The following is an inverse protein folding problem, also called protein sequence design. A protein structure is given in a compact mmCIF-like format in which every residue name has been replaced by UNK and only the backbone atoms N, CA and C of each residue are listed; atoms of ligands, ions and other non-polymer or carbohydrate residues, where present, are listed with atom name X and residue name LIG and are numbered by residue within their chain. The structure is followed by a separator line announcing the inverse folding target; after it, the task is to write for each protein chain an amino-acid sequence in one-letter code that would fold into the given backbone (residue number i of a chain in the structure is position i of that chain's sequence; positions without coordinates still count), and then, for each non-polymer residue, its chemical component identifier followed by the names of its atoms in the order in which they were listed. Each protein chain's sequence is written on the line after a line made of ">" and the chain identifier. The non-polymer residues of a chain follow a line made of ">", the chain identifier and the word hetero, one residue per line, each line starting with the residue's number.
data_IF_833735333618
#
_entry.id   IF_833735333618
#
_cell.length_a   1.000
_cell.length_b   1.000
_cell.length_c   1.000
_cell.angle_alpha   90.00
_cell.angle_beta   90.00
_cell.angle_gamma   90.00
#
_symmetry.space_group_name_H-M   'P 1'
#
loop_
_entity.id
_entity.type
_entity.pdbx_description
1 polymer ?
#
# COMPACT_ATOMS: atom_id res chain seq x y z
N UNK A 1 -42.62 -35.25 55.48
CA UNK A 1 -42.34 -34.23 54.90
C UNK A 1 -40.74 -34.47 54.26
N UNK A 2 -40.68 -33.93 53.10
CA UNK A 2 -39.68 -34.51 52.40
C UNK A 2 -39.12 -32.92 52.26
N UNK A 3 -37.90 -32.65 52.83
CA UNK A 3 -36.78 -31.32 52.69
C UNK A 3 -36.17 -31.52 50.81
N UNK A 4 -36.19 -30.43 50.11
CA UNK A 4 -35.76 -30.32 48.83
C UNK A 4 -34.94 -29.17 49.11
N UNK A 5 -33.14 -29.99 49.06
CA UNK A 5 -32.08 -28.98 49.26
C UNK A 5 -31.83 -28.58 47.40
N UNK A 6 -32.00 -27.10 47.06
CA UNK A 6 -31.52 -27.03 45.76
C UNK A 6 -30.24 -26.18 46.26
N UNK A 7 -29.06 -26.84 45.02
CA UNK A 7 -27.78 -26.38 45.08
C UNK A 7 -28.30 -25.49 43.87
N UNK A 8 -27.47 -24.35 44.18
CA UNK A 8 -27.56 -22.96 43.19
C UNK A 8 -25.75 -23.39 43.01
N UNK A 9 -26.18 -24.25 41.45
CA UNK A 9 -23.96 -23.68 41.10
C UNK A 9 -23.52 -22.38 40.17
N UNK A 10 -22.62 -21.73 41.20
CA UNK A 10 -22.96 -20.34 40.28
C UNK A 10 -21.39 -20.59 39.14
N UNK A 11 -21.93 -20.73 37.90
CA UNK A 11 -21.13 -20.83 36.68
C UNK A 11 -20.52 -19.83 36.22
N UNK A 12 -19.01 -19.55 37.21
CA UNK A 12 -17.87 -18.63 36.87
C UNK A 12 -17.55 -18.22 35.25
N UNK A 13 -18.03 -17.25 34.93
CA UNK A 13 -17.97 -17.24 33.13
C UNK A 13 -16.30 -16.32 33.22
N UNK A 14 -15.25 -17.38 33.01
CA UNK A 14 -14.14 -16.52 32.83
C UNK A 14 -14.02 -15.95 31.39
N UNK A 15 -14.56 -15.02 31.19
CA UNK A 15 -14.27 -13.80 30.10
C UNK A 15 -12.49 -13.98 29.79
N UNK A 16 -11.95 -14.41 28.29
CA UNK A 16 -10.34 -14.47 27.91
C UNK A 16 -10.30 -13.19 28.04
N UNK A 17 -9.02 -13.09 28.50
CA UNK A 17 -8.53 -11.35 28.55
C UNK A 17 -8.21 -11.10 27.06
N UNK A 18 -8.88 -10.24 26.39
CA UNK A 18 -8.28 -8.92 25.19
C UNK A 18 -6.61 -8.50 25.64
N UNK A 19 -6.07 -9.65 24.72
CA UNK A 19 -4.81 -9.00 25.03
C UNK A 19 -4.91 -7.79 24.36
N UNK A 20 -4.83 -6.35 24.73
CA UNK A 20 -4.44 -4.70 24.22
C UNK A 20 -3.21 -5.19 22.71
N UNK A 21 -3.21 -5.15 21.58
CA UNK A 21 -2.16 -5.06 20.91
C UNK A 21 -1.12 -4.42 21.16
N UNK A 22 0.01 -4.68 22.09
CA UNK A 22 1.02 -3.88 22.03
C UNK A 22 1.08 -2.34 21.10
N UNK A 23 1.38 -1.27 21.91
CA UNK A 23 1.46 -0.21 20.82
C UNK A 23 2.81 -0.41 20.25
N UNK A 24 2.80 -0.09 18.89
CA UNK A 24 4.00 -0.59 18.44
C UNK A 24 4.95 0.84 18.20
N UNK A 25 6.28 0.48 18.08
CA UNK A 25 7.10 1.03 18.21
C UNK A 25 7.08 3.23 17.71
N UNK A 26 7.31 3.69 18.87
CA UNK A 26 6.87 5.19 18.64
C UNK A 26 7.93 5.89 17.19
N UNK A 27 9.05 5.40 16.94
CA UNK A 27 9.51 5.57 15.64
C UNK A 27 9.24 4.45 14.35
N UNK A 28 8.80 4.69 13.47
CA UNK A 28 9.35 3.36 12.10
C UNK A 28 9.09 4.10 11.15
N UNK A 29 10.63 3.55 10.34
CA UNK A 29 10.95 4.32 9.03
C UNK A 29 11.13 3.42 7.79
N UNK A 30 10.37 3.20 6.83
CA UNK A 30 10.46 1.86 5.88
C UNK A 30 10.88 2.02 4.74
N UNK A 31 11.88 1.51 4.34
CA UNK A 31 12.48 1.59 2.75
C UNK A 31 11.80 0.48 1.75
N UNK A 32 11.43 0.95 0.80
CA UNK A 32 10.39 -0.12 -0.07
C UNK A 32 11.65 -0.52 -1.23
N UNK A 33 12.21 -1.93 -1.18
CA UNK A 33 13.32 -1.94 -1.66
C UNK A 33 13.39 -2.80 -2.63
N UNK A 34 14.49 -2.94 -3.72
CA UNK A 34 14.66 -4.32 -4.70
C UNK A 34 15.89 -5.44 -3.40
N UNK A 35 15.73 -6.76 -4.08
CA UNK A 35 16.30 -7.85 -3.34
C UNK A 35 18.27 -7.35 -3.64
N UNK A 36 18.40 -6.75 -4.56
CA UNK A 36 19.78 -6.74 -5.51
C UNK A 36 20.98 -7.13 -5.04
N UNK A 37 20.88 -6.32 -3.53
CA UNK A 37 22.04 -5.65 -2.80
C UNK A 37 22.05 -5.91 -1.13
N UNK A 38 21.73 -7.25 -0.70
CA UNK A 38 21.45 -6.86 0.73
C UNK A 38 21.84 -6.35 1.90
N UNK A 39 23.44 -6.83 1.76
CA UNK A 39 24.17 -6.41 2.69
C UNK A 39 24.51 -4.39 2.95
N UNK A 40 24.69 -4.31 1.53
CA UNK A 40 24.86 -2.71 1.25
C UNK A 40 22.98 -1.83 1.21
N UNK A 41 22.33 -2.61 1.46
CA UNK A 41 20.81 -1.83 1.70
C UNK A 41 20.75 -2.09 2.91
N UNK A 42 21.42 -3.55 3.89
CA UNK A 42 20.74 -3.04 5.60
C UNK A 42 21.77 -2.48 6.08
N UNK A 43 23.33 -2.53 5.46
CA UNK A 43 24.10 -1.52 6.12
C UNK A 43 23.60 -0.36 5.73
N UNK A 44 22.89 0.52 4.87
CA UNK A 44 22.80 1.81 4.67
C UNK A 44 21.37 1.84 5.23
N UNK A 45 20.37 1.08 5.21
CA UNK A 45 18.88 1.26 6.15
C UNK A 45 19.47 1.39 7.86
N UNK A 46 20.56 0.48 8.30
CA UNK A 46 20.83 1.07 9.66
C UNK A 46 21.47 2.50 10.22
N UNK A 47 22.41 2.74 8.96
CA UNK A 47 23.48 3.87 8.84
C UNK A 47 22.27 5.08 9.03
N UNK A 48 21.09 4.70 8.33
CA UNK A 48 20.43 6.17 8.09
C UNK A 48 19.13 6.01 9.44
N UNK A 49 19.18 5.13 9.59
CA UNK A 49 18.39 4.56 10.93
C UNK A 49 16.29 4.53 10.52
N UNK A 50 16.62 2.96 9.58
CA UNK A 50 15.71 2.65 8.71
C UNK A 50 15.98 1.31 9.58
N UNK A 51 14.14 1.42 10.18
CA UNK A 51 14.16 -0.17 11.02
C UNK A 51 13.08 -0.80 10.24
N UNK A 52 12.35 -0.62 9.00
CA UNK A 52 11.81 -1.83 8.20
C UNK A 52 12.14 -1.87 6.90
N UNK A 53 12.30 -2.87 6.19
CA UNK A 53 12.35 -2.80 5.12
C UNK A 53 11.21 -4.26 4.15
N UNK A 54 11.10 -3.42 3.12
CA UNK A 54 9.76 -4.04 2.06
C UNK A 54 10.26 -4.19 0.96
N UNK A 55 10.20 -5.67 0.52
CA UNK A 55 10.80 -6.82 -0.42
C UNK A 55 10.18 -7.82 -0.87
N UNK A 56 10.52 -7.69 -2.67
CA UNK A 56 9.79 -8.88 -3.14
C UNK A 56 10.97 -9.75 -3.56
N UNK A 57 11.08 -10.97 -3.51
CA UNK A 57 11.86 -12.17 -4.08
C UNK A 57 11.26 -13.31 -4.20
N UNK A 58 11.97 -14.45 -5.10
CA UNK A 58 11.35 -16.25 -4.93
C UNK A 58 12.03 -16.62 -3.31
N UNK A 59 11.42 -17.30 -2.64
CA UNK A 59 10.98 -17.59 -1.09
C UNK A 59 12.67 -17.84 -0.67
N UNK A 60 13.24 -18.95 -1.35
CA UNK A 60 14.87 -18.84 -0.60
C UNK A 60 15.68 -17.23 -1.00
N UNK A 61 15.12 -16.76 -1.66
CA UNK A 61 16.05 -15.45 -1.27
C UNK A 61 15.11 -14.78 0.04
N UNK A 62 14.02 -14.78 0.16
CA UNK A 62 13.11 -14.34 1.01
C UNK A 62 14.06 -14.75 2.45
N UNK A 63 13.79 -16.16 2.71
CA UNK A 63 14.42 -16.60 3.48
C UNK A 63 15.76 -16.33 4.22
N UNK A 64 16.51 -15.97 3.23
CA UNK A 64 17.69 -15.53 3.09
C UNK A 64 17.77 -14.08 4.06
N UNK A 65 16.98 -12.92 3.28
CA UNK A 65 16.80 -11.61 3.37
C UNK A 65 16.53 -11.60 4.85
N UNK A 66 14.93 -12.00 4.97
CA UNK A 66 14.44 -12.11 6.24
C UNK A 66 15.05 -12.58 7.63
N UNK A 67 16.12 -13.43 7.22
CA UNK A 67 17.15 -13.72 8.27
C UNK A 67 18.48 -12.44 8.44
N UNK A 68 19.20 -12.39 7.68
CA UNK A 68 19.70 -11.31 7.76
C UNK A 68 18.61 -9.98 8.12
N UNK A 69 17.90 -9.27 7.94
CA UNK A 69 17.33 -8.24 8.70
C UNK A 69 17.20 -8.37 9.64
N UNK A 70 16.18 -9.57 10.68
CA UNK A 70 16.12 -9.75 11.21
C UNK A 70 17.18 -9.54 12.29
N UNK A 71 18.68 -10.30 11.97
CA UNK A 71 19.79 -10.22 12.76
C UNK A 71 20.28 -8.80 12.68
N UNK A 72 20.21 -7.55 11.82
CA UNK A 72 20.31 -6.71 11.90
C UNK A 72 19.45 -5.44 13.00
N UNK A 73 18.42 -6.55 13.19
CA UNK A 73 17.38 -5.34 13.80
C UNK A 73 16.32 -4.24 13.58
N UNK A 74 16.25 -5.33 11.83
CA UNK A 74 15.12 -4.40 11.02
C UNK A 74 14.24 -5.69 10.64
N UNK A 75 12.82 -4.81 10.98
CA UNK A 75 11.57 -5.54 10.56
C UNK A 75 11.47 -6.07 8.83
N UNK A 76 11.84 -7.18 8.71
CA UNK A 76 11.21 -7.35 6.98
C UNK A 76 9.99 -7.73 7.02
N UNK A 77 9.51 -7.16 5.23
CA UNK A 77 8.09 -7.27 5.19
C UNK A 77 8.18 -7.96 3.81
N UNK A 78 7.43 -8.96 3.66
CA UNK A 78 6.83 -9.10 2.07
C UNK A 78 6.54 -8.25 1.54
N UNK A 79 6.92 -8.09 0.61
CA UNK A 79 6.16 -7.18 -0.63
C UNK A 79 5.51 -8.00 -1.63
N UNK A 80 3.84 -7.70 -1.11
CA UNK A 80 3.08 -8.48 -2.38
C UNK A 80 2.33 -7.61 -2.83
N UNK A 81 1.88 -7.62 -4.43
CA UNK A 81 1.29 -7.15 -5.23
C UNK A 81 0.57 -7.57 -6.03
N UNK A 82 -1.27 -7.58 -6.17
CA UNK A 82 -2.14 -8.55 -6.68
C UNK A 82 -1.78 -8.18 -8.15
N UNK A 83 -0.58 -7.62 -8.90
CA UNK A 83 -0.08 -8.18 -10.83
C UNK A 83 -0.46 -9.20 -10.82
N UNK A 84 -0.83 -9.68 -12.12
CA UNK A 84 -0.59 -10.51 -12.70
C UNK A 84 0.46 -10.86 -13.39
N UNK A 85 1.64 -11.66 -13.06
CA UNK A 85 2.59 -11.75 -14.27
C UNK A 85 2.36 -11.98 -15.34
N UNK A 86 3.60 -11.50 -16.29
CA UNK A 86 2.96 -11.74 -17.91
C UNK A 86 3.23 -13.15 -18.39
N UNK A 87 3.84 -14.00 -17.54
CA UNK A 87 3.82 -15.45 -17.77
C UNK A 87 2.84 -16.36 -17.38
N UNK A 88 2.17 -15.90 -16.09
CA UNK A 88 1.21 -16.29 -15.46
C UNK A 88 -0.56 -16.53 -16.60
N UNK A 89 -0.62 -17.59 -17.45
CA UNK A 89 -1.42 -17.97 -18.48
C UNK A 89 -2.79 -18.09 -18.00
N UNK A 90 -2.71 -19.12 -16.26
CA UNK A 90 -3.61 -19.21 -15.51
C UNK A 90 -4.34 -17.75 -14.70
N UNK A 91 -3.69 -17.15 -14.64
CA UNK A 91 -4.28 -15.95 -14.00
C UNK A 91 -4.56 -14.71 -15.07
N UNK A 92 -4.16 -14.75 -16.70
CA UNK A 92 -4.74 -13.62 -16.99
C UNK A 92 -6.27 -13.85 -17.25
N UNK A 93 -7.47 -14.70 -16.93
CA UNK A 93 -8.81 -15.16 -16.90
C UNK A 93 -9.45 -14.43 -15.61
N UNK A 94 -7.75 -13.97 -14.65
CA UNK A 94 -8.86 -13.52 -13.60
C UNK A 94 -8.27 -11.65 -13.58
N UNK A 95 -7.62 -11.55 -14.53
CA UNK A 95 -7.35 -10.15 -14.78
C UNK A 95 -8.49 -9.06 -14.68
N UNK A 96 -8.64 -7.59 -14.07
CA UNK A 96 -9.35 -7.06 -14.03
C UNK A 96 -9.88 -6.77 -15.56
N UNK A 97 -11.23 -6.63 -15.90
CA UNK A 97 -11.64 -5.92 -17.65
C UNK A 97 -11.30 -4.75 -17.53
N UNK A 98 -11.05 -3.93 -17.95
CA UNK A 98 -11.21 -2.31 -18.48
C UNK A 98 -12.04 -1.94 -19.47
N UNK A 99 -12.64 -0.68 -20.25
CA UNK A 99 -13.11 -0.93 -21.19
C UNK A 99 -11.93 -0.70 -22.58
N UNK A 100 -12.62 -0.81 -23.88
CA UNK A 100 -11.59 -0.46 -25.03
C UNK A 100 -10.89 0.61 -25.44
N UNK A 101 -11.50 1.85 -24.59
CA UNK A 101 -10.72 2.96 -24.55
C UNK A 101 -9.47 3.06 -23.27
N UNK A 102 -9.93 2.39 -22.30
CA UNK A 102 -9.08 2.06 -20.99
C UNK A 102 -7.80 0.93 -21.87
N UNK A 103 -8.23 -0.01 -22.85
CA UNK A 103 -7.12 -0.71 -23.47
C UNK A 103 -6.37 0.49 -24.57
N UNK A 104 -6.99 1.00 -25.12
CA UNK A 104 -6.10 1.70 -26.44
C UNK A 104 -4.93 2.64 -25.59
N UNK A 105 -5.27 3.22 -24.32
CA UNK A 105 -4.97 3.84 -23.68
C UNK A 105 -3.42 3.27 -22.57
N UNK A 106 -3.79 2.32 -22.27
CA UNK A 106 -2.31 1.00 -21.81
C UNK A 106 -1.78 0.52 -23.25
N UNK A 107 -2.49 0.65 -24.92
CA UNK A 107 -1.57 0.06 -25.62
C UNK A 107 -0.66 1.56 -26.02
N UNK A 108 -1.30 2.59 -26.02
CA UNK A 108 -0.57 4.18 -26.38
C UNK A 108 0.84 4.16 -25.37
N UNK A 109 0.69 4.09 -23.58
CA UNK A 109 1.40 4.44 -22.73
C UNK A 109 2.79 3.00 -23.01
N UNK A 110 2.42 1.59 -23.49
CA UNK A 110 3.54 0.90 -23.49
C UNK A 110 3.83 1.46 -24.60
N UNK A 111 3.75 1.91 -25.69
CA UNK A 111 4.28 2.21 -26.69
C UNK A 111 5.57 3.69 -26.77
N UNK A 112 5.10 4.35 -25.54
CA UNK A 112 5.31 5.38 -25.39
C UNK A 112 6.95 5.42 -25.05
N UNK A 113 8.30 5.98 -25.42
CA UNK A 113 9.40 5.76 -25.16
C UNK A 113 9.88 6.39 -23.86
N UNK A 114 9.10 8.01 -23.75
CA UNK A 114 9.18 8.95 -22.83
C UNK A 114 8.06 9.25 -22.02
N UNK A 115 7.37 8.50 -21.15
CA UNK A 115 5.74 8.82 -21.39
C UNK A 115 5.67 9.65 -20.17
N UNK A 116 6.80 10.12 -19.26
CA UNK A 116 7.22 10.97 -18.33
C UNK A 116 6.51 12.48 -18.88
N UNK A 117 7.55 12.59 -20.12
CA UNK A 117 7.17 13.90 -20.71
C UNK A 117 5.63 13.95 -21.17
N UNK A 118 4.70 13.08 -21.23
CA UNK A 118 3.13 12.99 -21.28
C UNK A 118 2.57 13.49 -19.85
N UNK A 119 3.55 13.51 -19.50
CA UNK A 119 2.99 14.23 -17.82
C UNK A 119 1.94 12.74 -17.03
N UNK A 120 2.75 11.62 -17.87
CA UNK A 120 1.87 10.36 -16.78
C UNK A 120 2.52 9.76 -15.66
N UNK A 121 1.83 10.16 -14.54
CA UNK A 121 2.14 9.93 -13.43
C UNK A 121 2.52 8.60 -12.51
N UNK A 122 1.93 7.11 -13.50
CA UNK A 122 2.81 6.19 -12.84
C UNK A 122 1.73 5.66 -11.56
N UNK A 123 0.83 5.99 -11.33
CA UNK A 123 0.08 5.55 -10.27
C UNK A 123 0.11 6.59 -9.04
N UNK A 124 0.67 7.71 -9.31
CA UNK A 124 0.33 9.12 -9.18
C UNK A 124 -1.19 9.67 -9.43
N UNK A 125 -1.25 10.78 -8.82
CA UNK A 125 -2.75 10.96 -9.13
C UNK A 125 -3.34 11.65 -10.47
N UNK A 126 -4.04 11.40 -12.08
CA UNK A 126 -3.81 12.02 -12.74
C UNK A 126 -4.15 13.39 -13.04
N UNK A 127 -3.42 14.05 -13.34
CA UNK A 127 -4.00 15.30 -14.16
C UNK A 127 -5.58 15.46 -14.28
N UNK A 128 -6.42 16.22 -14.39
CA UNK A 128 -7.70 16.21 -13.81
C UNK A 128 -8.47 15.75 -15.62
N UNK A 129 -7.87 16.29 -16.74
CA UNK A 129 -7.92 16.29 -18.20
C UNK A 129 -7.74 14.88 -18.12
N UNK A 130 -7.09 13.86 -17.43
CA UNK A 130 -6.66 12.82 -18.16
C UNK A 130 -7.66 11.18 -17.42
N UNK A 131 -8.43 11.56 -16.82
CA UNK A 131 -9.60 11.11 -15.88
C UNK A 131 -10.32 11.06 -16.38
N UNK A 132 -10.71 11.65 -17.65
CA UNK A 132 -11.74 11.35 -18.56
C UNK A 132 -11.13 10.60 -19.73
N UNK A 133 -11.95 9.07 -19.73
CA UNK A 133 -11.60 7.99 -20.82
C UNK A 133 -12.11 8.96 -22.37
N UNK A 134 -12.67 9.46 -22.48
CA UNK A 134 -12.66 10.24 -23.80
C UNK A 134 -11.12 11.30 -24.08
N UNK A 135 -10.51 11.28 -22.76
CA UNK A 135 -9.67 12.22 -23.43
C UNK A 135 -8.05 11.59 -23.90
N UNK A 136 -8.02 12.36 -24.88
CA UNK A 136 -6.89 11.55 -26.08
C UNK A 136 -5.29 11.34 -25.37
N UNK A 137 -5.33 11.81 -24.15
CA UNK A 137 -4.41 11.53 -22.70
C UNK A 137 -4.78 10.69 -21.44
N UNK A 138 -6.06 10.13 -22.19
CA UNK A 138 -6.04 9.26 -20.80
C UNK A 138 -5.71 7.99 -20.16
N UNK A 139 -5.31 8.45 -18.71
CA UNK A 139 -4.51 7.63 -17.79
C UNK A 139 -5.19 6.44 -17.56
N UNK A 140 -4.22 5.13 -17.26
CA UNK A 140 -4.25 3.94 -16.93
C UNK A 140 -3.07 3.31 -16.63
N UNK A 141 -2.90 2.36 -15.53
CA UNK A 141 -2.12 1.52 -14.63
C UNK A 141 -1.44 0.99 -15.99
N UNK A 142 -0.36 0.84 -16.27
CA UNK A 142 0.99 -0.08 -17.09
C UNK A 142 0.54 -1.48 -16.89
N UNK A 143 0.54 -1.96 -15.44
CA UNK A 143 0.33 -3.22 -15.16
C UNK A 143 -1.32 -3.46 -15.12
N UNK A 144 -1.27 -4.95 -14.91
CA UNK A 144 -2.69 -5.72 -14.94
C UNK A 144 -2.29 -5.91 -13.71
N UNK A 145 -3.95 -5.73 -13.14
CA UNK A 145 -4.14 -6.48 -11.45
C UNK A 145 -5.33 -7.55 -11.86
N UNK A 146 -5.32 -8.34 -10.53
CA UNK A 146 -6.26 -9.39 -10.43
C UNK A 146 -7.89 -8.28 -10.30
N UNK A 147 -8.58 -8.98 -10.48
CA UNK A 147 -10.03 -8.80 -10.38
C UNK A 147 -10.49 -9.26 -8.92
N UNK A 148 -10.84 -7.99 -7.62
CA UNK A 148 -11.37 -8.34 -6.11
C UNK A 148 -12.44 -9.02 -6.19
N UNK A 149 -13.48 -9.08 -7.14
CA UNK A 149 -14.82 -9.50 -7.09
C UNK A 149 -14.41 -11.05 -7.56
N UNK A 150 -13.64 -11.48 -7.98
CA UNK A 150 -13.50 -13.19 -8.19
C UNK A 150 -12.86 -13.55 -6.74
N UNK A 151 -13.55 -14.91 -6.67
CA UNK A 151 -12.93 -15.41 -5.16
C UNK A 151 -12.04 -16.02 -5.47
N UNK A 152 -11.46 -16.50 -6.70
CA UNK A 152 -10.30 -17.13 -7.39
C UNK A 152 -8.97 -15.80 -7.10
N UNK A 153 -9.14 -15.15 -7.44
CA UNK A 153 -7.82 -14.22 -7.38
C UNK A 153 -8.28 -13.83 -6.09
N UNK A 154 -9.01 -13.75 -5.05
CA UNK A 154 -8.75 -13.90 -3.21
C UNK A 154 -7.78 -14.78 -2.80
N UNK A 155 -8.50 -16.38 -3.50
CA UNK A 155 -7.53 -17.14 -2.78
C UNK A 155 -6.29 -17.47 -3.39
N UNK A 156 -6.09 -16.86 -4.61
CA UNK A 156 -4.62 -16.76 -5.12
C UNK A 156 -4.00 -15.77 -4.12
N UNK A 157 -4.68 -14.66 -4.17
CA UNK A 157 -3.54 -14.02 -2.72
C UNK A 157 -3.54 -14.35 -1.63
N UNK A 158 -4.34 -14.89 -0.84
CA UNK A 158 -4.01 -15.24 0.38
C UNK A 158 -3.20 -16.53 0.07
N UNK A 159 -3.46 -17.52 -0.68
CA UNK A 159 -2.41 -18.64 -0.91
C UNK A 159 -0.97 -17.75 -0.77
N UNK A 160 -0.39 -16.83 -1.97
CA UNK A 160 0.85 -16.20 -1.73
C UNK A 160 1.26 -15.60 -1.00
N UNK A 161 0.59 -15.22 0.10
CA UNK A 161 1.29 -13.95 1.45
C UNK A 161 1.19 -15.78 2.33
N UNK A 162 0.22 -16.47 2.57
CA UNK A 162 0.50 -17.77 3.52
C UNK A 162 1.37 -18.55 2.92
N UNK A 163 1.96 -18.61 1.86
CA UNK A 163 2.91 -19.47 1.52
C UNK A 163 3.98 -18.71 1.64
N UNK A 164 4.47 -17.48 1.42
CA UNK A 164 5.78 -16.68 1.73
C UNK A 164 5.94 -16.71 3.24
N UNK A 165 4.93 -16.15 4.05
CA UNK A 165 4.91 -15.84 5.49
C UNK A 165 5.32 -17.36 5.90
N UNK A 166 4.70 -18.66 5.54
CA UNK A 166 5.39 -19.65 5.97
C UNK A 166 6.36 -20.24 5.57
N UNK A 167 6.98 -20.13 4.41
CA UNK A 167 8.56 -20.13 4.13
C UNK A 167 9.25 -19.31 5.08
N UNK A 168 8.77 -18.45 5.16
CA UNK A 168 9.89 -17.27 5.61
C UNK A 168 9.93 -16.60 7.26
N UNK A 169 9.46 -17.82 8.10
CA UNK A 169 9.43 -17.30 9.59
C UNK A 169 10.30 -16.10 10.32
N UNK A 170 11.00 -15.47 9.86
CA UNK A 170 11.76 -14.06 9.93
C UNK A 170 11.25 -13.18 9.78
N UNK A 171 10.16 -13.31 8.99
CA UNK A 171 9.42 -11.84 8.36
C UNK A 171 8.84 -11.35 9.60
N UNK A 172 8.84 -10.23 9.65
CA UNK A 172 7.84 -9.39 11.08
C UNK A 172 6.06 -9.06 10.16
N UNK A 173 6.25 -9.36 8.82
CA UNK A 173 4.99 -9.12 8.18
C UNK A 173 4.66 -9.25 6.61
N UNK A 174 3.06 -8.52 6.13
CA UNK A 174 3.35 -8.31 4.86
C UNK A 174 3.29 -6.83 4.25
N UNK A 175 3.93 -6.56 3.61
CA UNK A 175 3.63 -4.97 3.21
C UNK A 175 2.65 -5.37 1.40
N UNK A 176 1.51 -4.61 1.47
CA UNK A 176 0.82 -4.58 0.65
C UNK A 176 0.94 -3.74 -0.36
N UNK A 177 0.95 -3.38 -1.88
CA UNK A 177 1.23 -2.56 -3.07
C UNK A 177 0.22 -2.81 -4.45
N UNK A 178 0.08 -2.07 -5.14
CA UNK A 178 -0.51 -1.51 -5.87
C UNK A 178 -2.10 -2.30 -6.10
N UNK A 179 -3.10 -2.26 -4.72
CA UNK A 179 -3.73 -2.33 -4.84
C UNK A 179 -5.06 -1.40 -4.97
N UNK A 180 -5.90 -1.57 -6.05
CA UNK A 180 -6.48 -0.28 -7.05
C UNK A 180 -7.07 -1.02 -8.53
N UNK A 181 -7.62 -0.62 -9.16
CA UNK A 181 -8.20 -0.53 -10.55
C UNK A 181 -7.29 0.11 -11.20
N UNK A 182 -7.26 -0.75 -12.42
CA UNK A 182 -5.96 -0.58 -13.81
C UNK A 182 -6.44 0.55 -14.13
N UNK A 183 -8.01 1.20 -14.40
CA UNK A 183 -8.51 1.98 -14.81
C UNK A 183 -8.97 3.10 -13.83
N UNK A 184 -8.12 2.87 -12.56
CA UNK A 184 -8.38 3.69 -11.53
C UNK A 184 -10.22 3.99 -10.77
N UNK A 185 -10.90 3.19 -11.19
CA UNK A 185 -12.25 3.29 -11.30
C UNK A 185 -13.06 2.04 -10.66
N UNK A 186 -12.94 0.81 -11.58
CA UNK A 186 -13.70 -0.28 -11.42
C UNK A 186 -13.31 -1.42 -13.09
N UNK A 187 -13.49 -2.77 -11.92
CA UNK A 187 -13.32 -3.73 -13.17
C UNK A 187 -14.75 -3.69 -14.15
N UNK A 188 -15.03 -4.36 -14.80
CA UNK A 188 -15.74 -4.04 -16.23
C UNK A 188 -16.02 -5.59 -16.63
N UNK A 189 -15.38 -7.13 -15.81
CA UNK A 189 -15.79 -7.95 -16.02
C UNK A 189 -17.25 -8.12 -15.60
N UNK A 190 -17.86 -9.39 -16.21
CA UNK A 190 -19.25 -9.95 -16.08
C UNK A 190 -19.89 -9.90 -14.48
N UNK A 191 -18.97 -10.51 -13.73
CA UNK A 191 -19.18 -10.52 -12.23
C UNK A 191 -19.50 -9.48 -11.94
N UNK A 192 -18.08 -8.11 -11.78
CA UNK A 192 -17.97 -7.55 -11.39
C UNK A 192 -19.53 -6.17 -11.73
N UNK A 193 -20.01 -6.24 -12.94
CA UNK A 193 -21.12 -5.50 -13.40
C UNK A 193 -22.50 -6.01 -12.93
N UNK A 194 -22.16 -7.48 -12.52
CA UNK A 194 -23.25 -8.01 -11.52
C UNK A 194 -23.82 -7.36 -10.23
N UNK A 195 -22.28 -7.43 -9.96
CA UNK A 195 -22.45 -7.07 -8.28
C UNK A 195 -22.77 -5.57 -8.23
N UNK A 196 -22.38 -4.65 -9.18
CA UNK A 196 -22.20 -3.27 -8.94
C UNK A 196 -23.62 -3.21 -9.25
N UNK A 197 -24.59 -3.38 -10.00
CA UNK A 197 -25.99 -3.34 -10.28
C UNK A 197 -26.50 -3.90 -9.34
N UNK A 198 -26.62 -5.23 -8.37
CA UNK A 198 -26.69 -5.32 -7.65
C UNK A 198 -26.46 -4.23 -6.23
N UNK A 199 -25.62 -3.57 -6.36
CA UNK A 199 -25.12 -2.64 -5.38
C UNK A 199 -26.10 -1.17 -5.48
N UNK A 200 -26.24 -0.61 -6.79
CA UNK A 200 -27.25 -0.08 -7.05
C UNK A 200 -28.64 0.14 -6.55
N UNK A 201 -29.15 -1.10 -7.02
CA UNK A 201 -30.57 -1.15 -6.68
C UNK A 201 -30.56 -1.43 -4.99
N UNK A 202 -29.59 -1.40 -4.31
CA UNK A 202 -30.15 -1.53 -2.43
C UNK A 202 -29.11 -0.19 -2.50
N UNK A 203 -29.07 1.18 -3.10
CA UNK A 203 -28.90 2.29 -2.98
C UNK A 203 -29.49 3.31 -3.95
N UNK A 204 -30.77 3.05 -4.02
CA UNK A 204 -31.57 4.00 -5.04
C UNK A 204 -31.47 5.50 -5.08
N UNK A 205 -31.42 6.10 -3.79
CA UNK A 205 -30.97 7.80 -3.53
C UNK A 205 -29.78 8.00 -4.26
N UNK A 206 -28.65 6.83 -4.41
CA UNK A 206 -27.24 7.48 -5.00
C UNK A 206 -27.59 7.62 -6.65
N UNK A 207 -27.27 8.46 -7.11
CA UNK A 207 -26.43 8.66 -8.59
C UNK A 207 -25.61 6.97 -8.92
N UNK A 208 -26.02 6.55 -9.94
CA UNK A 208 -25.39 5.45 -9.97
C UNK A 208 -23.90 5.28 -10.40
N UNK A 209 -23.26 6.78 -10.83
CA UNK A 209 -21.73 7.07 -11.00
C UNK A 209 -21.13 6.88 -9.82
N UNK A 210 -21.92 7.84 -8.67
CA UNK A 210 -21.27 7.96 -7.26
C UNK A 210 -21.31 6.43 -6.49
N UNK A 211 -22.66 5.68 -6.90
CA UNK A 211 -22.70 4.50 -6.29
C UNK A 211 -21.71 3.70 -6.86
N UNK A 212 -21.16 3.34 -7.99
CA UNK A 212 -19.93 2.66 -8.65
C UNK A 212 -18.71 2.97 -7.62
N UNK A 213 -18.20 4.44 -7.73
CA UNK A 213 -17.55 4.61 -6.94
C UNK A 213 -17.14 4.25 -5.72
N UNK A 214 -18.69 4.26 -4.73
CA UNK A 214 -18.80 3.59 -3.60
C UNK A 214 -18.37 2.12 -3.45
N UNK A 215 -19.05 1.57 -4.37
CA UNK A 215 -19.50 0.05 -4.39
C UNK A 215 -17.12 -0.29 -4.34
N UNK A 216 -16.97 0.53 -5.14
CA UNK A 216 -15.43 0.25 -5.46
C UNK A 216 -14.61 0.11 -4.51
N UNK A 217 -14.91 1.42 -3.89
CA UNK A 217 -14.15 1.89 -2.53
C UNK A 217 -14.54 0.60 -1.60
N UNK A 218 -15.27 0.46 -1.20
CA UNK A 218 -16.26 -0.78 -0.47
C UNK A 218 -15.26 -1.66 -0.41
N UNK A 219 -15.36 -2.71 -1.76
CA UNK A 219 -14.93 -3.42 -2.03
C UNK A 219 -13.56 -3.25 -1.49
N UNK A 220 -12.36 -2.48 -2.64
CA UNK A 220 -11.56 -2.10 -2.26
C UNK A 220 -10.60 -2.29 -0.78
N UNK A 221 -11.72 -1.82 -0.33
CA UNK A 221 -11.40 -1.27 1.49
C UNK A 221 -11.13 -3.12 1.98
N UNK A 222 -12.08 -3.99 1.94
CA UNK A 222 -12.65 -4.29 2.77
C UNK A 222 -11.63 -6.00 2.19
N UNK A 223 -11.47 -6.06 0.71
CA UNK A 223 -10.36 -6.39 0.24
C UNK A 223 -9.12 -6.71 1.03
N UNK A 224 -8.71 -4.91 1.30
CA UNK A 224 -7.29 -5.25 2.05
C UNK A 224 -7.54 -5.99 3.75
N UNK A 225 -8.39 -5.24 4.12
CA UNK A 225 -9.16 -5.58 5.09
C UNK A 225 -9.19 -7.30 5.63
N UNK A 226 -9.58 -7.94 4.56
CA UNK A 226 -9.92 -9.16 4.77
C UNK A 226 -8.42 -10.06 4.44
N UNK A 227 -7.47 -9.42 3.90
CA UNK A 227 -6.18 -10.00 3.40
C UNK A 227 -5.62 -9.89 4.78
N UNK A 228 -5.66 -8.73 5.20
CA UNK A 228 -4.94 -8.21 6.35
C UNK A 228 -5.22 -8.83 7.72
N UNK A 229 -6.91 -9.71 8.10
CA UNK A 229 -7.17 -10.74 8.97
C UNK A 229 -6.31 -11.77 8.82
N UNK A 230 -6.78 -12.07 7.17
CA UNK A 230 -6.09 -13.83 6.90
C UNK A 230 -4.28 -13.81 7.63
N UNK A 231 -3.65 -12.62 6.66
CA UNK A 231 -2.00 -12.84 7.39
C UNK A 231 -1.87 -12.86 8.80
N UNK A 232 -2.54 -12.07 9.35
CA UNK A 232 -2.81 -12.12 10.95
C UNK A 232 -2.84 -13.70 11.25
N UNK A 233 -3.67 -14.33 10.40
CA UNK A 233 -4.56 -16.11 10.99
C UNK A 233 -3.95 -16.82 10.70
N UNK A 234 -1.97 -16.89 9.90
CA UNK A 234 -1.61 -17.56 10.02
C UNK A 234 -0.77 -17.58 10.71
N UNK A 235 -0.16 -16.71 11.38
CA UNK A 235 0.98 -16.79 12.58
C UNK A 235 1.00 -15.57 13.76
N UNK A 236 0.45 -15.53 14.83
CA UNK A 236 0.44 -14.64 15.96
C UNK A 236 1.63 -13.36 15.64
N UNK A 237 1.29 -12.10 15.87
CA UNK A 237 2.56 -11.19 15.56
C UNK A 237 2.80 -10.91 14.73
N UNK A 238 2.01 -11.23 13.18
CA UNK A 238 2.41 -10.80 11.51
C UNK A 238 1.99 -9.19 12.01
N UNK A 239 2.37 -8.37 11.46
CA UNK A 239 2.11 -7.08 11.28
C UNK A 239 1.61 -6.65 9.29
N UNK A 240 0.86 -5.97 9.00
CA UNK A 240 0.33 -6.02 7.83
C UNK A 240 0.89 -4.51 7.53
N UNK A 241 1.46 -4.37 6.82
CA UNK A 241 1.63 -2.51 5.80
C UNK A 241 1.57 -2.23 4.79
N UNK A 242 0.79 -1.27 4.41
CA UNK A 242 0.42 -1.30 2.90
C UNK A 242 0.89 0.04 2.41
N UNK A 243 1.02 0.49 1.23
CA UNK A 243 1.17 1.91 0.54
C UNK A 243 -0.08 1.90 -0.17
N UNK A 244 -0.85 2.99 0.03
CA UNK A 244 -2.06 3.36 -0.60
C UNK A 244 -1.71 4.64 -1.45
N UNK A 245 -2.11 4.23 -2.59
CA UNK A 245 -2.27 5.56 -4.02
C UNK A 245 -2.97 6.67 -3.87
N UNK A 246 -2.57 7.63 -3.93
CA UNK A 246 -3.81 8.68 -4.23
C UNK A 246 -4.74 8.87 -5.34
N UNK A 247 -4.94 7.83 -6.09
CA UNK A 247 -5.57 7.66 -7.28
C UNK A 247 -6.60 6.86 -7.34
N UNK A 248 -6.44 5.44 -6.98
CA UNK A 248 -7.68 4.29 -7.03
C UNK A 248 -9.16 4.94 -7.29
N UNK A 249 -8.94 5.80 -6.84
CA UNK A 249 -10.95 6.50 -5.70
C UNK A 249 -11.12 7.52 -5.87
N UNK A 250 -12.14 8.31 -6.01
CA UNK A 250 -12.47 9.76 -5.69
C UNK A 250 -12.09 10.03 -4.02
N UNK A 251 -11.87 8.93 -3.45
CA UNK A 251 -11.40 9.27 -1.70
C UNK A 251 -10.54 8.80 -1.87
N UNK A 252 -9.08 9.34 -2.10
CA UNK A 252 -7.66 9.31 -2.15
C UNK A 252 -6.93 9.15 -1.01
N UNK A 253 -7.30 9.21 0.09
CA UNK A 253 -6.97 9.33 1.12
C UNK A 253 -8.15 8.28 2.16
N UNK A 254 -8.34 6.91 1.66
CA UNK A 254 -8.92 5.90 2.23
C UNK A 254 -8.53 4.85 3.68
N UNK A 255 -7.00 5.70 3.83
CA UNK A 255 -6.14 4.81 4.75
C UNK A 255 -7.01 4.33 6.32
N UNK A 256 -7.49 5.73 6.75
CA UNK A 256 -8.19 5.45 8.10
C UNK A 256 -9.08 4.29 8.02
N UNK A 257 -9.77 3.84 6.92
CA UNK A 257 -10.94 2.86 6.92
C UNK A 257 -10.01 1.53 6.65
N UNK A 258 -8.80 1.67 6.84
CA UNK A 258 -7.84 0.41 6.84
C UNK A 258 -7.57 -0.50 8.29
N UNK A 259 -7.95 -1.83 8.56
CA UNK A 259 -7.46 -2.21 9.49
C UNK A 259 -5.58 -3.37 9.05
N UNK A 260 -4.75 -2.31 8.80
CA UNK A 260 -3.54 -2.82 9.22
C UNK A 260 -2.50 -1.93 9.62
N UNK A 261 -1.36 -2.29 10.35
CA UNK A 261 -0.89 -1.91 11.46
C UNK A 261 -0.12 -0.69 10.95
N UNK A 262 -0.01 -0.50 9.90
CA UNK A 262 0.79 0.94 9.16
C UNK A 262 0.40 0.92 7.64
N UNK A 263 -0.29 1.89 7.63
CA UNK A 263 -0.49 2.79 6.20
C UNK A 263 0.38 3.91 5.66
N UNK A 264 0.79 3.33 5.33
CA UNK A 264 1.84 4.23 3.66
C UNK A 264 0.81 5.31 3.45
N UNK A 265 0.56 6.43 3.03
CA UNK A 265 -0.05 7.16 1.94
C UNK A 265 0.77 8.34 1.40
N UNK A 266 1.01 8.17 0.00
CA UNK A 266 1.54 8.78 -0.97
C UNK A 266 1.32 10.55 -0.48
N UNK A 267 2.12 11.58 0.38
CA UNK A 267 2.39 12.63 0.69
C UNK A 267 2.81 13.73 -0.61
N UNK A 268 4.12 12.79 -0.96
CA UNK A 268 4.91 13.33 -2.37
C UNK A 268 5.41 12.10 -3.70
N UNK A 269 5.46 13.04 -4.53
CA UNK A 269 5.93 11.69 -5.51
C UNK A 269 6.74 12.18 -6.46
N UNK A 270 7.35 11.38 -7.18
CA UNK A 270 9.08 11.91 -8.02
C UNK A 270 8.67 12.11 -9.75
N UNK A 271 7.57 12.50 -10.00
CA UNK A 271 6.92 12.73 -12.03
C UNK A 271 7.19 14.29 -11.29
N UNK A 272 7.27 14.49 -12.55
CA UNK A 272 6.83 16.44 -12.95
C UNK A 272 5.59 16.57 -13.37
N UNK A 273 5.20 17.56 -12.94
CA UNK A 273 5.57 18.06 -12.00
C UNK A 273 5.32 17.89 -10.51
N UNK A 274 6.44 17.92 -10.30
CA UNK A 274 6.52 17.52 -8.80
C UNK A 274 4.88 18.54 -7.92
N UNK A 275 4.11 18.03 -6.74
CA UNK A 275 3.52 18.30 -6.46
C UNK A 275 3.62 19.17 -5.68
N UNK A 276 2.87 21.03 -5.00
CA UNK A 276 2.82 21.70 -4.67
C UNK A 276 3.18 21.61 -3.40
N UNK A 277 3.81 22.52 -2.71
CA UNK A 277 4.43 22.45 -1.17
C UNK A 277 3.11 22.51 -0.20
N UNK A 278 2.11 23.48 -0.64
CA UNK A 278 0.66 23.44 -0.28
C UNK A 278 0.09 21.60 -0.44
N UNK A 279 -0.15 21.14 -1.61
CA UNK A 279 -0.59 19.82 -1.30
C UNK A 279 -0.05 18.64 -0.64
N UNK A 280 1.13 18.69 -0.69
CA UNK A 280 2.69 17.90 0.57
C UNK A 280 1.87 18.51 1.98
N UNK A 281 1.77 19.26 2.06
CA UNK A 281 1.98 20.03 3.56
C UNK A 281 0.29 18.94 3.60
N UNK A 282 -0.88 19.48 2.79
CA UNK A 282 -2.50 18.84 3.20
C UNK A 282 -2.47 17.60 3.49
N UNK A 283 -1.62 16.66 2.29
CA UNK A 283 -2.14 15.40 2.39
C UNK A 283 -1.03 14.86 3.51
N UNK A 284 0.20 15.36 4.20
CA UNK A 284 0.83 14.86 5.06
C UNK A 284 -0.19 15.17 6.82
N UNK A 285 -0.63 16.18 6.56
CA UNK A 285 -1.82 16.51 7.96
C UNK A 285 -2.96 15.14 7.63
N UNK A 286 -3.47 15.25 6.36
CA UNK A 286 -4.65 14.18 6.75
C UNK A 286 -3.86 12.83 6.88
N UNK A 287 -2.96 12.61 6.39
CA UNK A 287 -2.45 11.05 6.57
C UNK A 287 -2.06 10.76 7.80
N UNK A 288 -1.82 11.58 8.53
CA UNK A 288 -0.72 11.83 10.01
C UNK A 288 -1.88 11.63 11.42
N UNK A 289 -3.30 12.29 10.29
CA UNK A 289 -4.03 12.34 11.52
C UNK A 289 -4.60 11.12 11.94
N UNK A 290 -5.36 11.34 13.33
CA UNK A 290 -5.89 9.87 13.75
C UNK A 290 -7.32 10.13 13.87
N UNK A 291 -8.32 11.24 13.92
CA UNK A 291 -9.42 11.53 13.99
C UNK A 291 -10.01 10.75 11.90
N UNK A 292 -11.26 10.26 12.49
CA UNK A 292 -12.00 8.98 11.08
C UNK A 292 -11.40 8.40 11.16
N UNK A 293 -10.08 7.34 12.00
CA UNK A 293 -9.80 6.14 12.09
C UNK A 293 -10.76 5.18 12.25
N UNK A 294 -11.19 4.07 11.41
CA UNK A 294 -12.07 2.94 11.86
C UNK A 294 -11.16 2.39 12.81
N UNK A 295 -9.96 2.04 13.00
CA UNK A 295 -9.35 0.76 13.35
C UNK A 295 -8.21 1.73 14.46
N UNK A 296 -8.10 1.48 16.15
CA UNK A 296 -7.44 2.39 16.76
C UNK A 296 -6.06 1.47 16.73
N UNK A 297 -5.79 0.56 16.07
CA UNK A 297 -4.43 -0.05 15.84
C UNK A 297 -3.76 0.71 14.40
N UNK A 298 -4.44 1.17 13.59
CA UNK A 298 -3.73 1.30 12.66
C UNK A 298 -3.55 3.20 12.90
N UNK A 299 -1.90 2.97 12.47
CA UNK A 299 -1.17 4.39 11.77
C UNK A 299 -1.02 4.71 10.64
N UNK A 300 -1.37 5.99 10.65
CA UNK A 300 -0.93 6.92 8.73
C UNK A 300 0.80 7.01 9.01
N UNK A 301 0.98 7.02 8.41
CA UNK A 301 2.65 7.27 7.77
C UNK A 301 2.75 7.78 6.49
N UNK A 302 3.21 9.07 6.27
CA UNK A 302 3.87 9.78 5.20
C UNK A 302 4.97 8.72 4.23
N UNK A 303 4.10 8.24 2.95
CA UNK A 303 5.20 8.27 1.83
C UNK A 303 5.65 8.67 0.67
N UNK A 304 6.93 8.71 0.74
CA UNK A 304 7.50 9.64 0.07
C UNK A 304 8.31 8.77 -1.51
N UNK A 305 7.68 8.82 -2.48
CA UNK A 305 8.30 8.20 -3.60
C UNK A 305 9.70 9.15 -4.55
N UNK A 306 10.57 8.07 -4.49
CA UNK A 306 12.10 8.42 -4.92
C UNK A 306 12.12 7.90 -6.28
N UNK A 307 12.64 8.60 -7.00
CA UNK A 307 13.45 8.11 -8.21
C UNK A 307 14.21 8.97 -8.38
N UNK A 308 15.55 8.57 -9.18
CA UNK A 308 16.54 9.57 -9.71
C UNK A 308 17.59 9.17 -10.73
N UNK A 309 17.36 9.79 -11.87
CA UNK A 309 17.71 9.39 -13.10
C UNK A 309 17.36 8.30 -13.84
N UNK A 310 16.20 8.14 -13.76
CA UNK A 310 15.14 7.03 -14.31
C UNK A 310 14.62 7.85 -15.63
N UNK A 311 14.01 7.02 -16.99
CA UNK A 311 12.82 7.51 -17.84
C UNK A 311 12.05 7.61 -17.19
N UNK A 312 10.93 7.11 -15.99
CA UNK A 312 9.80 7.35 -15.61
C UNK A 312 10.05 8.57 -14.40
N UNK A 313 11.01 8.47 -13.49
CA UNK A 313 11.60 10.07 -12.63
C UNK A 313 12.58 10.44 -12.43
N UNK A 314 12.92 11.48 -11.84
CA UNK A 314 14.29 12.29 -11.71
C UNK A 314 13.85 13.11 -10.75
N UNK A 315 13.81 13.02 -9.45
CA UNK A 315 14.01 13.69 -8.36
C UNK A 315 14.67 14.35 -7.70
N UNK A 316 15.14 15.92 -7.98
CA UNK A 316 16.51 16.16 -7.82
C UNK A 316 16.34 16.17 -5.93
N UNK A 317 17.96 16.57 -5.51
CA UNK A 317 18.42 16.46 -3.88
C UNK A 317 17.67 17.38 -3.28
N UNK A 318 17.28 18.70 -3.73
CA UNK A 318 16.99 19.88 -3.30
C UNK A 318 15.25 19.92 -3.17
N UNK A 319 14.77 19.33 -4.41
CA UNK A 319 13.10 18.66 -4.36
C UNK A 319 13.20 18.41 -2.88
N UNK A 320 13.93 17.11 -2.69
CA UNK A 320 13.53 15.95 -2.10
C UNK A 320 14.06 16.70 -0.38
N UNK A 321 14.46 17.52 -0.49
CA UNK A 321 15.05 18.48 0.74
C UNK A 321 13.70 19.17 1.00
N UNK A 322 13.44 19.94 0.48
CA UNK A 322 11.77 20.65 0.57
C UNK A 322 11.07 19.84 0.87
N UNK A 323 10.66 18.55 0.09
CA UNK A 323 9.57 17.80 0.54
C UNK A 323 9.50 17.40 1.96
N UNK A 324 11.19 16.65 2.28
CA UNK A 324 10.89 16.23 4.14
C UNK A 324 11.00 17.49 4.94
N UNK A 325 11.59 18.55 4.82
CA UNK A 325 11.41 19.62 5.46
C UNK A 325 9.55 19.95 5.77
N UNK A 326 9.01 20.32 4.58
CA UNK A 326 7.14 20.00 5.12
C UNK A 326 6.53 18.95 6.11
N UNK A 327 7.33 17.47 5.59
CA UNK A 327 6.48 16.71 6.39
C UNK A 327 7.42 16.84 7.66
N UNK A 328 8.36 17.02 7.84
CA UNK A 328 8.82 17.36 9.32
C UNK A 328 8.50 18.17 10.06
N UNK A 329 7.80 19.44 9.57
CA UNK A 329 6.77 20.62 9.94
C UNK A 329 4.97 20.33 10.36
N UNK A 330 4.97 19.39 9.66
CA UNK A 330 3.45 18.61 9.91
C UNK A 330 3.23 17.93 10.73
N UNK A 331 4.29 16.85 10.83
CA UNK A 331 4.17 15.32 10.90
C UNK A 331 4.53 15.15 11.92
N UNK A 332 6.69 15.43 11.55
CA UNK A 332 7.81 15.20 12.24
C UNK A 332 8.51 13.58 11.23
N UNK A 333 9.44 13.03 11.02
CA UNK A 333 9.52 12.31 10.87
C UNK A 333 10.21 10.84 11.45
N UNK A 334 9.52 10.73 12.75
CA UNK A 334 9.50 9.69 13.50
C UNK A 334 8.74 8.51 12.64
N UNK A 335 7.74 8.86 11.86
CA UNK A 335 7.05 7.68 11.14
C UNK A 335 6.97 8.32 9.64
N UNK A 336 7.95 7.20 8.25
CA UNK A 336 7.95 8.23 7.50
C UNK A 336 8.46 6.63 6.84
N UNK A 337 7.49 6.75 5.02
CA UNK A 337 7.59 5.81 4.36
C UNK A 337 8.60 5.90 2.68
N UNK A 338 9.48 4.97 2.74
CA UNK A 338 10.00 5.61 0.86
C UNK A 338 10.50 5.02 0.35
N UNK A 339 9.70 4.69 -1.11
CA UNK A 339 10.12 4.29 -2.57
C UNK A 339 10.47 5.09 -3.52
N UNK A 340 11.73 4.31 -4.10
CA UNK A 340 12.59 3.29 -4.11
C UNK A 340 13.89 3.45 -2.55
N UNK A 341 13.72 2.84 -1.74
CA UNK A 341 15.17 3.14 -0.91
C UNK A 341 16.37 2.60 -1.30
N UNK A 342 16.31 1.95 -2.91
CA UNK A 342 17.85 1.69 -3.05
C UNK A 342 18.32 3.01 -3.74
N UNK A 343 17.44 4.38 -3.91
CA UNK A 343 18.24 5.33 -4.43
C UNK A 343 19.60 5.83 -3.00
N UNK A 344 18.85 5.63 -2.22
CA UNK A 344 20.10 6.03 -0.67
C UNK A 344 21.33 5.50 -1.16
N UNK A 345 21.42 3.79 -1.55
CA UNK A 345 22.40 3.18 -1.96
C UNK A 345 23.41 3.84 -3.13
N UNK A 346 22.56 4.14 -4.08
CA UNK A 346 22.74 4.66 -5.65
C UNK A 346 23.51 5.74 -5.67
N UNK A 347 22.77 6.78 -4.49
CA UNK A 347 22.68 8.03 -4.70
C UNK A 347 23.49 8.92 -3.37
N UNK A 348 24.46 9.06 -2.95
CA UNK A 348 25.17 9.55 -1.96
C UNK A 348 24.59 11.15 -1.22
N UNK A 349 24.11 11.53 -2.30
CA UNK A 349 23.39 12.97 -2.33
C UNK A 349 22.17 12.68 -1.91
N UNK A 350 21.38 11.67 -2.04
CA UNK A 350 20.44 11.68 -1.54
C UNK A 350 19.95 10.79 -0.09
N UNK A 351 20.94 10.14 0.26
CA UNK A 351 21.32 9.43 1.67
C UNK A 351 22.09 10.69 2.37
N UNK A 352 22.70 11.99 2.09
CA UNK A 352 23.03 12.92 2.62
C UNK A 352 21.80 13.38 3.35
N UNK A 353 20.64 13.91 2.31
CA UNK A 353 19.27 14.34 2.42
C UNK A 353 18.75 14.05 3.73
N UNK A 354 18.20 13.01 3.79
CA UNK A 354 17.89 12.20 4.66
C UNK A 354 18.61 12.30 5.93
N UNK A 355 20.02 12.12 6.00
CA UNK A 355 20.46 11.94 6.99
C UNK A 355 20.28 13.37 8.22
N UNK A 356 20.50 14.30 7.43
CA UNK A 356 20.28 15.82 7.50
C UNK A 356 18.70 16.17 8.25
N UNK A 357 17.74 15.76 7.15
CA UNK A 357 16.62 16.00 7.40
C UNK A 357 15.85 15.35 8.99
N UNK A 358 16.70 13.69 8.98
CA UNK A 358 16.37 13.08 10.44
C UNK A 358 17.14 13.36 11.72
N UNK A 359 18.50 14.00 11.52
CA UNK A 359 19.39 15.22 12.63
C UNK A 359 19.06 16.24 12.77
N UNK A 360 17.82 16.80 12.46
CA UNK A 360 16.88 17.91 12.09
C UNK A 360 15.86 17.60 13.03
N UNK A 361 15.06 16.62 13.27
CA UNK A 361 13.76 16.11 14.10
C UNK A 361 14.22 15.71 15.12
N UNK A 362 15.49 15.82 15.27
CA UNK A 362 15.97 15.36 16.84
C UNK A 362 15.66 16.75 17.86
#
# INVERSE_FOLDING_TARGET
>A
MRVILSCLATAIVTLPAVSLPAAGPTVWRSGWTSMAKPEETIACAREIGFNALVFHGPADRMKQWSAMTKAAGIDGYYWFSPIVPKDAADLAPLAQVVSTEDEAALTKLRATKDPKKGGYQFGGEPLPARRDPASPDHDVLDVRLLCFHRPESLAWCRKQISEMLLACPDLAGVGLDFFGYQNYRCCLCPRSLQLQDAYCRRHPDLPREKAAEKFSLDTLVETINELSRDARGIRPGIKVTIHVYPTFLPEPVYGPRLDVDTCCETVAWFFEPYWSEEKVAEHTLRVTQKAGRAFAGSRGVPFVGLYVGRPEGDKPPQRFAEELAIIRRHAGLSALSICSFNEFIKHESMRRVMKEALAADK
#
